data_IF_736937133589
#
_entry.id   IF_736937133589
#
_cell.length_a   1.000
_cell.length_b   1.000
_cell.length_c   1.000
_cell.angle_alpha   90.00
_cell.angle_beta   90.00
_cell.angle_gamma   90.00
#
_symmetry.space_group_name_H-M   'P 1'
#
loop_
_entity.id
_entity.type
_entity.pdbx_description
1 polymer ?
#
# COMPACT_ATOMS: atom_id res chain seq x y z
N UNK A 1 0.34 9.67 7.76
CA UNK A 1 0.46 9.01 8.84
C UNK A 1 1.72 8.78 9.50
N UNK A 2 2.05 8.62 10.06
CA UNK A 2 3.53 8.25 10.08
C UNK A 2 3.76 6.94 9.41
N UNK A 3 3.00 5.85 10.47
CA UNK A 3 3.52 4.70 9.63
C UNK A 3 2.43 3.74 9.89
N UNK A 4 2.08 2.38 10.11
CA UNK A 4 1.04 1.24 9.58
C UNK A 4 0.55 1.56 11.39
N UNK A 5 1.48 1.66 12.30
CA UNK A 5 1.20 1.53 14.16
C UNK A 5 -0.25 2.46 13.80
N UNK A 6 -0.16 3.69 12.96
CA UNK A 6 -1.11 4.67 13.60
C UNK A 6 -2.39 4.43 12.81
N UNK A 7 -2.94 2.99 11.87
CA UNK A 7 -3.75 2.43 11.09
C UNK A 7 -4.80 2.21 11.93
N UNK A 8 -6.05 2.92 11.84
CA UNK A 8 -7.20 2.29 13.09
C UNK A 8 -8.21 0.94 12.48
N UNK A 9 -7.62 0.09 12.26
CA UNK A 9 -7.62 -1.07 11.23
C UNK A 9 -9.29 -1.77 11.52
N UNK A 10 -9.95 -1.76 13.22
CA UNK A 10 -11.13 -1.95 13.72
C UNK A 10 -12.12 -0.86 12.91
N UNK A 11 -11.60 0.31 13.31
CA UNK A 11 -12.13 1.78 12.65
C UNK A 11 -12.92 1.32 11.43
N UNK A 12 -12.09 1.30 10.55
CA UNK A 12 -11.96 0.73 9.03
C UNK A 12 -13.02 -0.46 8.72
N UNK A 13 -12.69 -1.81 9.57
CA UNK A 13 -14.09 -2.64 9.11
C UNK A 13 -15.30 -1.96 9.92
N UNK A 14 -15.49 -1.88 11.12
CA UNK A 14 -16.95 -0.75 11.71
C UNK A 14 -17.71 0.37 10.52
N UNK A 15 -16.44 0.79 9.76
CA UNK A 15 -16.93 1.60 8.28
C UNK A 15 -17.31 1.03 7.37
N UNK A 16 -16.93 -0.48 7.27
CA UNK A 16 -17.90 -1.22 6.10
C UNK A 16 -16.68 -2.08 5.03
N UNK A 17 -15.34 -1.72 5.43
CA UNK A 17 -13.95 -1.55 4.92
C UNK A 17 -14.06 -3.03 4.82
N UNK A 18 -13.64 -3.80 3.49
CA UNK A 18 -13.93 -5.22 3.30
C UNK A 18 -12.12 -6.23 3.20
N UNK A 19 -11.33 -4.95 2.29
CA UNK A 19 -9.80 -5.78 2.30
C UNK A 19 -8.86 -4.45 2.40
N UNK A 20 -7.66 -4.45 2.99
CA UNK A 20 -6.39 -3.75 2.83
C UNK A 20 -5.72 -4.64 1.88
N UNK A 21 -4.92 -3.02 1.27
CA UNK A 21 -3.83 -3.85 0.39
C UNK A 21 -2.77 -2.92 1.00
N UNK A 22 -1.59 -3.46 1.58
CA UNK A 22 -0.48 -2.71 1.49
C UNK A 22 0.42 -2.67 0.14
N UNK A 23 1.44 -1.52 0.04
CA UNK A 23 2.64 -1.58 -0.31
C UNK A 23 3.79 -1.98 0.58
N UNK A 24 4.96 -2.59 -0.14
CA UNK A 24 6.33 -3.61 0.31
C UNK A 24 7.36 -2.31 0.71
N UNK A 25 8.10 -1.81 -0.21
CA UNK A 25 8.88 -0.91 0.15
C UNK A 25 8.77 0.43 0.89
N UNK A 26 9.65 0.79 1.43
CA UNK A 26 9.07 1.67 2.50
C UNK A 26 7.98 2.16 3.49
N UNK A 27 7.46 1.12 3.33
CA UNK A 27 5.79 0.67 4.01
C UNK A 27 5.52 -0.40 4.78
N UNK A 28 5.83 -1.38 4.55
CA UNK A 28 6.20 -2.58 5.51
C UNK A 28 7.40 -3.36 5.61
N UNK A 29 8.23 -2.95 5.18
CA UNK A 29 10.03 -3.30 4.86
C UNK A 29 10.54 -1.72 4.63
N UNK A 30 12.56 -2.08 4.71
CA UNK A 30 13.34 -0.89 4.49
C UNK A 30 13.33 -1.65 3.13
N UNK A 31 13.69 -1.13 1.94
CA UNK A 31 14.16 -1.02 0.47
C UNK A 31 14.68 -2.33 0.57
N UNK A 32 14.23 -3.15 -0.69
CA UNK A 32 15.14 -4.24 -1.15
C UNK A 32 15.18 -5.48 0.47
N UNK A 33 14.48 -5.12 1.77
CA UNK A 33 14.20 -6.00 2.73
C UNK A 33 13.07 -7.08 2.76
N UNK A 34 13.06 -7.96 3.36
CA UNK A 34 12.13 -9.06 3.05
C UNK A 34 11.30 -9.11 4.66
N UNK A 35 11.91 -8.88 5.03
CA UNK A 35 11.21 -8.84 6.86
C UNK A 35 10.76 -7.26 7.13
N UNK A 36 9.04 -7.75 7.34
CA UNK A 36 8.30 -6.27 7.94
C UNK A 36 9.50 -5.88 9.28
N UNK A 37 8.94 -4.50 9.25
CA UNK A 37 10.06 -3.49 10.25
C UNK A 37 9.28 -3.85 11.50
N UNK A 38 9.90 -4.87 12.61
CA UNK A 38 9.31 -5.32 14.01
C UNK A 38 8.48 -4.86 14.61
N UNK A 39 8.48 -3.35 14.10
CA UNK A 39 7.57 -2.30 15.18
C UNK A 39 6.20 -2.04 14.90
N UNK A 40 6.13 -3.20 13.39
CA UNK A 40 4.78 -3.11 12.55
C UNK A 40 4.03 -4.40 12.62
N UNK A 41 4.69 -5.36 13.19
CA UNK A 41 4.59 -6.61 12.87
C UNK A 41 3.09 -6.59 14.36
N UNK A 42 2.99 -6.18 15.22
CA UNK A 42 1.70 -6.23 16.06
C UNK A 42 0.32 -5.64 14.99
N UNK A 43 0.96 -4.42 13.99
CA UNK A 43 -0.01 -4.11 13.57
C UNK A 43 -0.52 -4.47 13.00
N UNK A 44 0.25 -5.11 11.76
CA UNK A 44 -0.14 -6.41 10.09
C UNK A 44 -0.53 -7.50 11.39
N UNK A 45 -0.51 -8.31 12.06
CA UNK A 45 -0.83 -9.04 12.61
C UNK A 45 -2.32 -8.76 13.69
N UNK A 46 -2.58 -7.17 13.79
CA UNK A 46 -4.15 -6.41 14.02
C UNK A 46 -4.72 -6.57 12.52
N UNK A 47 -4.67 -6.23 11.63
CA UNK A 47 -4.70 -5.79 10.67
C UNK A 47 -5.19 -7.08 9.80
N UNK A 48 -4.53 -8.40 9.51
CA UNK A 48 -5.07 -9.41 9.63
C UNK A 48 -5.98 -10.58 10.36
N UNK A 49 -6.26 -10.28 11.77
CA UNK A 49 -6.95 -10.45 12.61
C UNK A 49 -8.33 -10.11 12.14
N UNK A 50 -8.21 -8.29 12.07
CA UNK A 50 -9.44 -7.55 11.68
C UNK A 50 -10.30 -8.19 10.21
N UNK A 51 -9.70 -8.50 9.33
CA UNK A 51 -9.78 -8.48 8.47
C UNK A 51 -10.48 -9.97 7.73
N UNK A 52 -9.20 -10.41 8.24
CA UNK A 52 -9.08 -11.85 7.84
C UNK A 52 -7.90 -12.12 6.75
N UNK A 53 -7.22 -13.08 7.07
CA UNK A 53 -5.83 -13.25 6.21
C UNK A 53 -5.90 -13.10 4.47
N UNK A 54 -7.22 -13.41 3.82
CA UNK A 54 -7.77 -13.59 2.64
C UNK A 54 -7.94 -12.26 2.14
N UNK A 55 -8.44 -11.22 2.97
CA UNK A 55 -8.78 -9.77 3.16
C UNK A 55 -7.51 -9.16 2.78
N UNK A 56 -6.30 -9.42 3.39
CA UNK A 56 -5.32 -8.53 3.62
C UNK A 56 -3.91 -9.14 2.59
N UNK A 57 -3.65 -7.90 1.82
CA UNK A 57 -2.21 -8.50 0.67
C UNK A 57 -1.23 -7.39 0.50
N UNK A 58 -0.31 -8.00 -0.31
CA UNK A 58 0.50 -7.13 -0.48
C UNK A 58 0.49 -6.98 -2.00
N UNK A 59 0.78 -5.41 -2.50
CA UNK A 59 0.73 -5.22 -3.95
C UNK A 59 2.07 -4.56 -4.39
N UNK A 60 3.17 -4.89 -4.81
CA UNK A 60 4.12 -4.10 -4.82
C UNK A 60 5.06 -3.57 -5.91
N UNK A 61 5.65 -2.54 -6.35
CA UNK A 61 6.20 -2.40 -7.22
C UNK A 61 7.66 -3.35 -7.70
N UNK A 62 7.85 -4.13 -6.54
CA UNK A 62 8.83 -4.94 -6.59
C UNK A 62 8.70 -6.34 -6.46
N UNK A 63 8.37 -6.76 -5.49
CA UNK A 63 7.94 -8.22 -5.13
C UNK A 63 6.50 -8.52 -5.48
N UNK A 64 6.75 -9.64 -6.56
CA UNK A 64 5.75 -9.87 -7.65
C UNK A 64 5.12 -9.37 -8.60
N UNK A 65 6.13 -8.52 -8.85
CA UNK A 65 5.86 -7.71 -10.24
C UNK A 65 7.37 -8.25 -11.51
N UNK A 66 7.05 -7.55 -12.31
CA UNK A 66 7.81 -8.29 -13.38
C UNK A 66 9.82 -7.76 -13.11
N UNK A 67 9.65 -7.01 -11.73
CA UNK A 67 10.94 -7.04 -11.35
C UNK A 67 11.65 -8.36 -10.69
N UNK A 68 10.27 -9.45 -10.18
CA UNK A 68 10.38 -10.31 -9.25
C UNK A 68 10.54 -11.27 -9.94
N UNK A 69 11.87 -11.75 -10.96
CA UNK A 69 11.70 -13.08 -11.26
C UNK A 69 12.03 -14.29 -10.82
N UNK A 70 10.94 -15.08 -11.49
CA UNK A 70 10.15 -16.22 -10.84
C UNK A 70 9.23 -15.56 -9.83
N UNK A 71 9.48 -15.23 -9.13
CA UNK A 71 8.64 -14.72 -7.71
C UNK A 71 8.49 -14.97 -6.85
N UNK A 72 10.55 -15.19 -6.62
CA UNK A 72 11.25 -15.75 -5.66
C UNK A 72 10.50 -14.96 -4.51
N UNK A 73 11.16 -13.36 -4.47
CA UNK A 73 10.92 -12.32 -3.78
C UNK A 73 9.66 -12.31 -2.71
N UNK A 74 8.39 -12.87 -3.71
CA UNK A 74 7.20 -12.80 -3.33
C UNK A 74 6.87 -14.52 -1.89
N UNK A 75 7.18 -15.18 -2.92
CA UNK A 75 7.21 -16.52 -2.40
C UNK A 75 7.82 -16.37 -1.00
N UNK A 76 9.57 -16.03 -0.62
CA UNK A 76 9.94 -15.16 0.43
C UNK A 76 9.31 -14.73 1.64
N UNK A 77 8.38 -13.87 0.76
CA UNK A 77 7.74 -12.42 1.85
C UNK A 77 6.26 -13.35 2.40
N UNK A 78 5.62 -14.25 1.32
CA UNK A 78 4.61 -15.10 2.11
C UNK A 78 5.15 -16.13 2.91
N UNK A 79 6.11 -16.56 2.89
CA UNK A 79 6.68 -17.99 3.75
C UNK A 79 6.92 -17.35 4.73
N UNK A 80 7.33 -16.18 5.62
CA UNK A 80 7.92 -15.19 6.14
C UNK A 80 6.80 -14.27 7.02
N UNK A 81 5.77 -13.96 6.36
CA UNK A 81 4.44 -12.71 6.80
C UNK A 81 3.30 -13.11 7.14
N UNK A 82 2.97 -14.29 6.26
CA UNK A 82 1.95 -15.18 6.16
C UNK A 82 0.81 -14.23 5.37
N UNK A 83 0.99 -13.42 4.59
CA UNK A 83 0.28 -12.28 3.89
C UNK A 83 1.01 -12.78 2.41
N UNK A 84 -0.27 -12.63 1.77
CA UNK A 84 -0.21 -12.93 0.37
C UNK A 84 0.31 -11.92 -0.46
N UNK A 85 1.23 -12.38 -1.03
CA UNK A 85 1.92 -11.03 -2.15
C UNK A 85 1.04 -11.51 -3.67
N UNK A 86 0.48 -10.20 -4.25
CA UNK A 86 -0.38 -10.53 -5.72
C UNK A 86 0.97 -10.53 -6.35
N UNK A 87 0.80 -11.50 -7.61
CA UNK A 87 1.44 -11.80 -8.59
C UNK A 87 1.08 -11.01 -9.78
N UNK A 88 1.66 -10.19 -10.53
CA UNK A 88 1.58 -9.29 -11.94
C UNK A 88 2.52 -8.78 -12.35
N UNK A 89 2.25 -8.68 -13.79
CA UNK A 89 3.05 -7.88 -15.16
C UNK A 89 2.90 -6.52 -15.06
N UNK A 90 2.06 -5.75 -14.43
CA UNK A 90 1.61 -3.97 -14.56
C UNK A 90 1.89 -3.64 -13.37
N UNK A 91 2.90 -2.71 -13.17
CA UNK A 91 3.36 -1.90 -12.01
C UNK A 91 2.09 -0.85 -11.54
N UNK A 92 1.65 -0.13 -10.52
CA UNK A 92 1.22 0.82 -9.95
C UNK A 92 1.83 2.02 -10.62
N UNK A 93 1.16 2.64 -10.90
CA UNK A 93 -0.60 3.50 -10.65
C UNK A 93 -1.13 2.20 -11.66
N UNK A 94 -0.54 1.39 -12.32
CA UNK A 94 -1.76 0.57 -13.07
C UNK A 94 -2.15 -0.81 -12.39
N UNK A 95 -2.86 -2.10 -12.88
CA UNK A 95 -3.06 -3.52 -12.07
C UNK A 95 -3.67 -4.07 -11.60
N UNK A 96 -4.84 -3.01 -11.59
CA UNK A 96 -6.36 -2.99 -10.85
C UNK A 96 -6.21 -4.13 -11.04
N UNK A 97 -7.00 -4.88 -12.20
CA UNK A 97 -7.36 -6.36 -13.17
C UNK A 97 -6.77 -7.17 -11.84
N UNK A 98 -5.17 -7.47 -11.27
CA UNK A 98 -5.16 -8.18 -10.59
C UNK A 98 -5.85 -8.13 -9.16
N UNK A 99 -5.68 -7.12 -8.54
CA UNK A 99 -6.78 -6.49 -7.28
C UNK A 99 -7.77 -7.01 -7.22
N UNK A 100 -8.78 -6.98 -8.93
CA UNK A 100 -10.48 -7.32 -9.18
C UNK A 100 -10.02 -9.46 -8.53
N UNK A 101 -8.82 -9.72 -9.57
CA UNK A 101 -9.01 -11.06 -9.66
C UNK A 101 -8.51 -11.57 -8.06
N UNK A 102 -8.40 -11.28 -7.25
CA UNK A 102 -7.89 -11.89 -5.86
C UNK A 102 -9.15 -11.18 -4.88
N UNK A 103 -9.63 -10.11 -5.02
CA UNK A 103 -10.71 -9.96 -4.05
C UNK A 103 -12.76 -10.03 -4.52
N UNK A 104 -12.54 -10.59 -5.96
CA UNK A 104 -13.58 -10.92 -6.85
C UNK A 104 -14.40 -9.45 -6.51
N UNK A 105 -15.68 -10.16 -6.87
CA UNK A 105 -16.82 -9.02 -6.97
C UNK A 105 -17.23 -8.36 -5.69
N UNK A 106 -15.90 -7.46 -5.16
CA UNK A 106 -16.06 -6.71 -3.71
C UNK A 106 -15.80 -5.32 -4.27
N UNK A 107 -16.33 -4.62 -3.74
CA UNK A 107 -16.68 -3.54 -4.43
C UNK A 107 -15.37 -2.40 -4.10
N UNK A 108 -14.38 -2.29 -5.42
CA UNK A 108 -13.38 -1.37 -5.08
C UNK A 108 -13.32 -0.32 -3.83
N UNK A 109 -14.52 0.66 -3.80
CA UNK A 109 -15.16 1.37 -2.68
C UNK A 109 -14.37 0.74 -1.17
N UNK A 110 -14.78 -0.27 -1.25
CA UNK A 110 -14.44 -0.93 0.21
C UNK A 110 -13.03 -1.79 0.51
N UNK A 111 -12.30 -1.38 -0.37
CA UNK A 111 -10.82 -1.40 -0.08
C UNK A 111 -9.90 -0.29 -0.04
N UNK A 112 -8.65 -0.82 1.13
CA UNK A 112 -7.60 0.43 1.08
C UNK A 112 -6.71 0.38 0.98
N UNK A 113 -5.74 1.23 0.49
CA UNK A 113 -4.46 1.06 0.02
C UNK A 113 -3.77 1.77 0.78
N UNK A 114 -2.80 1.38 1.67
CA UNK A 114 -1.64 1.91 2.13
C UNK A 114 -0.59 1.77 2.01
N UNK A 115 -0.07 2.69 2.01
CA UNK A 115 1.76 2.86 0.94
C UNK A 115 2.05 4.58 1.01
N UNK A 116 3.60 4.55 0.95
CA UNK A 116 4.15 5.70 1.05
C UNK A 116 4.09 6.63 -0.20
N UNK A 117 4.01 6.14 -1.49
CA UNK A 117 4.21 7.00 -2.78
C UNK A 117 2.96 7.96 -3.00
N UNK A 118 2.88 8.97 -3.12
CA UNK A 118 1.43 9.53 -3.94
C UNK A 118 1.14 9.43 -5.48
N UNK A 119 2.19 8.74 -6.27
CA UNK A 119 2.01 8.58 -7.55
C UNK A 119 1.83 7.39 -7.94
N UNK A 120 2.58 6.20 -7.22
CA UNK A 120 1.62 4.80 -7.15
C UNK A 120 0.58 4.74 -6.56
N UNK A 121 0.63 4.76 -5.17
CA UNK A 121 -0.20 4.09 -4.29
C UNK A 121 -1.51 5.09 -3.85
N UNK A 122 -1.18 5.99 -3.79
CA UNK A 122 -2.31 7.27 -3.32
C UNK A 122 -2.92 7.50 -4.84
N UNK A 123 -2.22 7.68 -6.06
CA UNK A 123 -2.60 7.34 -7.38
C UNK A 123 -3.35 6.21 -7.81
N UNK A 124 -2.67 5.32 -7.54
CA UNK A 124 -3.73 4.36 -7.93
C UNK A 124 -5.38 3.85 -6.72
N UNK A 125 -5.32 4.32 -5.54
CA UNK A 125 -6.23 3.74 -4.43
C UNK A 125 -7.57 5.10 -4.79
N UNK A 126 -6.64 6.23 -5.95
CA UNK A 126 -7.85 7.38 -6.22
C UNK A 126 -8.09 7.12 -7.17
N UNK A 127 -7.77 6.58 -8.24
CA UNK A 127 -8.20 6.06 -9.65
C UNK A 127 -9.16 5.17 -9.72
N UNK A 128 -9.35 4.44 -8.60
CA UNK A 128 -10.18 2.87 -8.39
C UNK A 128 -10.96 3.31 -7.20
N UNK A 129 -11.53 3.95 -6.72
CA UNK A 129 -12.43 4.70 -5.23
C UNK A 129 -11.85 3.97 -4.02
N UNK A 130 -10.49 3.53 -4.01
CA UNK A 130 -10.12 2.85 -2.81
C UNK A 130 -9.90 3.71 -1.40
N UNK A 131 -10.12 3.34 -0.39
CA UNK A 131 -9.29 4.39 0.86
C UNK A 131 -8.06 4.73 0.76
N UNK A 132 -7.41 5.83 0.67
CA UNK A 132 -5.44 5.80 0.53
C UNK A 132 -5.27 6.91 1.80
N UNK A 133 -4.51 5.43 2.48
CA UNK A 133 -3.98 6.14 3.52
C UNK A 133 -2.41 6.25 3.83
N UNK A 134 -1.99 7.36 3.14
CA UNK A 134 -0.40 7.69 2.92
C UNK A 134 0.38 7.37 4.51
N UNK A 135 1.54 6.71 4.23
CA UNK A 135 2.73 6.74 5.36
C UNK A 135 3.80 7.37 5.05
N UNK A 136 4.33 7.92 5.80
CA UNK A 136 5.91 8.17 5.95
C UNK A 136 6.60 6.96 5.50
N UNK A 137 8.19 7.20 4.89
CA UNK A 137 8.77 6.33 4.65
C UNK A 137 9.92 5.75 5.45
N UNK A 138 10.22 4.63 6.15
CA UNK A 138 10.89 4.26 6.82
C UNK A 138 12.59 4.85 6.43
N UNK A 139 13.14 4.66 5.29
CA UNK A 139 14.60 4.70 5.11
C UNK A 139 14.49 5.83 3.54
N UNK A 140 14.30 6.62 3.51
CA UNK A 140 14.34 7.43 2.25
C UNK A 140 15.54 7.53 2.08
N UNK A 141 16.60 7.81 2.85
CA UNK A 141 18.33 7.52 2.56
C UNK A 141 18.61 6.53 2.12
N UNK A 142 17.98 5.11 2.00
CA UNK A 142 18.06 3.37 1.09
C UNK A 142 17.79 3.87 -0.06
N UNK A 143 17.20 4.13 -0.26
CA UNK A 143 16.41 4.82 -2.05
C UNK A 143 17.69 5.36 -2.95
N UNK A 144 17.80 4.88 -3.91
CA UNK A 144 18.25 5.33 -4.78
C UNK A 144 18.21 6.67 -6.02
N UNK A 145 19.59 7.23 -5.61
CA UNK A 145 19.34 8.52 -5.86
C UNK A 145 18.45 9.24 -6.84
N UNK A 146 18.26 8.48 -7.77
CA UNK A 146 17.09 8.92 -8.83
C UNK A 146 15.67 9.17 -7.81
N UNK A 147 15.12 7.78 -7.47
CA UNK A 147 13.82 7.75 -6.44
C UNK A 147 13.88 8.67 -5.78
N UNK A 148 14.56 8.89 -5.03
CA UNK A 148 14.96 10.39 -3.95
C UNK A 148 14.82 11.05 -4.42
N UNK A 149 15.26 11.70 -5.54
CA UNK A 149 14.53 13.09 -6.69
C UNK A 149 12.92 13.25 -6.80
N UNK A 150 12.81 12.28 -7.55
CA UNK A 150 11.43 11.53 -7.95
C UNK A 150 10.24 11.86 -6.63
N UNK A 151 10.68 11.45 -5.36
CA UNK A 151 10.01 11.74 -4.33
C UNK A 151 10.03 13.55 -3.71
N UNK A 152 11.09 14.36 -4.06
CA UNK A 152 11.14 15.92 -3.79
C UNK A 152 10.46 16.40 -4.69
N UNK A 153 10.74 16.03 -5.89
CA UNK A 153 9.53 16.72 -7.15
C UNK A 153 7.95 16.30 -6.48
N UNK A 154 7.77 15.09 -6.25
CA UNK A 154 6.24 14.53 -5.97
C UNK A 154 5.81 15.43 -4.47
N UNK A 155 6.51 15.46 -3.44
CA UNK A 155 6.27 15.99 -2.62
C UNK A 155 6.10 17.61 -2.49
N UNK A 156 6.77 18.28 -3.47
CA UNK A 156 6.65 19.51 -3.88
C UNK A 156 5.28 19.84 -4.99
N UNK A 157 5.21 18.90 -6.04
CA UNK A 157 4.12 19.41 -6.32
C UNK A 157 2.95 18.94 -5.83
N UNK A 158 2.49 18.67 -4.88
CA UNK A 158 1.33 18.15 -3.80
C UNK A 158 1.56 19.12 -2.77
N UNK A 159 2.63 19.86 -2.51
CA UNK A 159 2.63 20.90 -1.46
C UNK A 159 2.32 22.38 -2.26
N UNK A 160 2.21 22.51 -3.60
CA UNK A 160 2.06 23.69 -4.49
C UNK A 160 0.70 23.38 -5.11
N UNK A 161 -0.05 22.11 -5.12
CA UNK A 161 -1.07 22.05 -4.96
C UNK A 161 -2.47 22.31 -4.04
N UNK A 162 -1.54 22.16 -2.67
CA UNK A 162 -2.14 22.30 -1.96
C UNK A 162 -2.38 23.77 -1.16
N UNK A 163 -1.37 24.51 -1.44
CA UNK A 163 -1.36 25.71 -1.44
C UNK A 163 -2.13 26.69 -2.34
N UNK A 164 -2.66 25.77 -3.64
CA UNK A 164 -3.17 26.55 -4.76
C UNK A 164 -4.74 26.09 -4.06
N UNK A 165 -5.27 25.50 -3.11
CA UNK A 165 -6.36 25.34 -2.60
C UNK A 165 -7.26 24.05 -2.84
N UNK A 166 -5.80 22.99 -3.52
CA UNK A 166 -6.27 21.73 -4.04
C UNK A 166 -6.77 21.06 -2.82
N UNK A 167 -8.00 20.40 -2.27
CA UNK A 167 -8.18 19.23 -1.38
C UNK A 167 -7.76 17.86 -1.71
N UNK A 168 -7.74 16.85 -0.58
CA UNK A 168 -7.32 15.82 -1.07
C UNK A 168 -9.36 15.12 -1.47
N UNK A 169 -9.59 14.45 -1.84
CA UNK A 169 -10.66 13.73 -2.67
C UNK A 169 -12.00 13.10 -0.87
N UNK A 170 -12.49 13.20 -0.83
CA UNK A 170 -13.51 12.79 0.27
C UNK A 170 -13.67 11.27 0.24
N UNK A 171 -13.50 10.44 0.72
CA UNK A 171 -14.26 8.93 0.45
C UNK A 171 -15.59 8.35 1.32
N UNK A 172 -16.53 8.28 1.12
CA UNK A 172 -17.88 7.77 1.41
C UNK A 172 -17.58 7.47 2.34
N UNK A 173 -16.87 6.14 2.80
CA UNK A 173 -17.31 5.27 3.97
C UNK A 173 -16.19 5.97 4.85
N UNK A 174 -15.39 7.04 4.94
CA UNK A 174 -14.56 7.82 5.76
C UNK A 174 -14.78 9.29 5.78
N UNK A 175 -15.33 9.71 6.69
CA UNK A 175 -16.35 10.88 7.01
C UNK A 175 -15.99 11.53 8.31
#
# INVERSE_FOLDING_TARGET
MKDVTQVPFQTLRDRGFRGVIFDKDNTLTAPHELHIARHLESSVAECRRVFGDASVVIFSNSAGSTDDQDGEEAKEIEARLHVTVLRHNEKKPGGIAFVKKHFGDVDPATLVMIGDRYSTDVLFGNLHGFLTIRTEQFTPESESVVNRQLQRIEKAAVRVLVRAGAKPPTHPLWQ
#
